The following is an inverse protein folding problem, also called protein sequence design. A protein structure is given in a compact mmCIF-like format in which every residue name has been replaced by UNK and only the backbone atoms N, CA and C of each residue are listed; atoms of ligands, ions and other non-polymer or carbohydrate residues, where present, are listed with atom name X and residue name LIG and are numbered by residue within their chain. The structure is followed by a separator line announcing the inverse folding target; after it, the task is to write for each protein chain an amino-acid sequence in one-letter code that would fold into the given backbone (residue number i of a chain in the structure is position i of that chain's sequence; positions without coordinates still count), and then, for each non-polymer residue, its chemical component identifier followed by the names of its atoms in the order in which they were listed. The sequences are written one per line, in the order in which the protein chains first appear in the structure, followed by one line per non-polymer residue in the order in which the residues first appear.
data_IF_240496479225
#
_entry.id   IF_240496479225
#
_cell.length_a   1.000
_cell.length_b   1.000
_cell.length_c   1.000
_cell.angle_alpha   90.00
_cell.angle_beta   90.00
_cell.angle_gamma   90.00
#
_symmetry.space_group_name_H-M   'P 1'
#
loop_
_entity.id
_entity.type
_entity.pdbx_description
1 polymer ?
#
# COMPACT_ATOMS: atom_id res chain seq x y z
N UNK A 1 22.15 26.13 49.47
CA UNK A 1 21.39 26.23 48.14
C UNK A 1 22.66 26.34 47.30
N UNK A 2 22.35 25.98 45.91
CA UNK A 2 22.94 26.10 44.41
C UNK A 2 22.19 27.31 44.39
N UNK A 3 23.40 28.21 43.27
CA UNK A 3 22.71 28.90 42.61
C UNK A 3 22.03 28.65 41.15
N UNK A 4 20.99 29.12 40.60
CA UNK A 4 20.24 28.98 39.39
C UNK A 4 20.72 28.60 38.35
N UNK A 5 21.76 29.54 38.14
CA UNK A 5 23.08 29.96 37.31
C UNK A 5 23.89 28.45 37.41
N UNK A 6 24.08 27.71 38.20
CA UNK A 6 24.86 26.25 38.16
C UNK A 6 24.00 25.52 36.82
N UNK A 7 22.81 25.41 37.23
CA UNK A 7 22.36 24.61 36.87
C UNK A 7 22.00 24.53 35.25
N UNK A 8 21.64 26.24 34.48
CA UNK A 8 21.44 26.26 33.00
C UNK A 8 22.96 26.20 32.51
N UNK A 9 24.19 26.31 33.41
CA UNK A 9 25.26 25.59 32.85
C UNK A 9 25.42 24.19 32.94
N UNK A 10 24.87 23.47 33.86
CA UNK A 10 24.92 21.97 33.84
C UNK A 10 24.52 21.17 32.67
N UNK A 11 22.74 22.40 32.21
CA UNK A 11 21.94 21.67 31.32
C UNK A 11 22.43 21.70 29.67
N UNK A 12 23.24 23.36 29.57
CA UNK A 12 23.93 23.61 28.56
C UNK A 12 25.35 22.67 27.72
N UNK A 13 26.24 22.62 28.88
CA UNK A 13 26.95 21.48 29.02
C UNK A 13 26.28 19.87 28.60
N UNK A 14 25.71 19.62 29.34
CA UNK A 14 25.00 17.97 29.13
C UNK A 14 24.44 18.17 27.43
N UNK A 15 23.70 19.30 27.08
CA UNK A 15 22.80 19.35 25.84
C UNK A 15 23.54 19.23 24.67
N UNK A 16 25.20 20.10 24.65
CA UNK A 16 26.15 20.30 24.02
C UNK A 16 27.11 18.72 23.98
N UNK A 17 27.44 18.52 24.98
CA UNK A 17 28.08 17.05 25.33
C UNK A 17 27.00 15.67 24.03
N UNK A 18 25.95 16.08 24.62
CA UNK A 18 24.94 14.90 24.06
C UNK A 18 24.99 15.27 22.14
N UNK A 19 24.67 16.30 21.96
CA UNK A 19 24.76 16.63 20.63
C UNK A 19 25.91 16.15 19.63
N UNK A 20 27.19 16.97 20.32
CA UNK A 20 28.39 16.18 20.18
C UNK A 20 28.82 14.48 20.08
N UNK A 21 28.00 13.92 20.79
CA UNK A 21 28.02 12.27 20.74
C UNK A 21 27.35 11.96 19.65
N UNK A 22 26.14 12.53 19.46
CA UNK A 22 25.15 11.92 18.29
C UNK A 22 25.75 12.18 17.40
N UNK A 23 26.66 13.23 16.48
CA UNK A 23 27.11 14.07 16.17
C UNK A 23 28.57 12.53 15.35
N UNK A 24 29.05 12.42 16.63
CA UNK A 24 30.71 11.35 16.09
C UNK A 24 29.70 10.13 15.92
N UNK A 25 28.70 9.79 16.79
CA UNK A 25 28.35 8.06 16.23
C UNK A 25 28.50 8.01 14.51
N UNK A 26 29.21 7.50 13.68
CA UNK A 26 29.14 7.11 12.26
C UNK A 26 27.45 6.29 12.18
N UNK A 27 26.83 6.82 11.30
CA UNK A 27 25.46 6.59 10.85
C UNK A 27 25.78 5.31 9.79
N UNK A 28 25.41 4.09 10.26
CA UNK A 28 25.66 3.26 9.44
C UNK A 28 24.86 3.45 8.11
N UNK A 29 25.47 3.50 6.94
CA UNK A 29 25.25 3.60 5.68
C UNK A 29 24.66 2.29 5.10
N UNK A 30 23.28 2.21 5.25
CA UNK A 30 22.18 1.23 4.78
C UNK A 30 22.54 0.84 3.64
N UNK A 31 23.71 0.44 3.21
CA UNK A 31 23.78 -0.74 1.95
C UNK A 31 23.78 -1.98 1.97
N UNK A 32 21.97 -1.93 2.40
CA UNK A 32 21.97 -3.54 2.41
C UNK A 32 21.94 -3.67 0.96
N UNK A 33 22.78 -4.24 0.52
CA UNK A 33 23.31 -5.13 -0.99
C UNK A 33 23.87 -6.31 -0.64
N UNK A 34 22.55 -7.09 0.17
CA UNK A 34 23.01 -8.48 0.46
C UNK A 34 22.33 -9.28 -1.16
N UNK A 35 23.41 -9.33 -1.72
CA UNK A 35 23.35 -10.24 -2.64
C UNK A 35 22.81 -11.71 -2.23
N UNK A 36 21.53 -12.06 -1.84
CA UNK A 36 20.88 -13.21 -1.55
C UNK A 36 21.03 -14.03 -2.85
N UNK A 37 21.99 -14.52 -3.26
CA UNK A 37 22.47 -15.30 -3.96
C UNK A 37 21.79 -16.84 -3.78
N UNK A 38 20.05 -17.05 -4.38
CA UNK A 38 20.08 -17.96 -3.80
C UNK A 38 20.65 -19.52 -4.97
N UNK A 39 21.04 -20.02 -3.61
CA UNK A 39 21.58 -21.40 -4.20
C UNK A 39 20.92 -21.75 -5.80
N UNK A 40 21.41 -21.47 -6.75
CA UNK A 40 20.94 -22.21 -7.86
C UNK A 40 21.05 -23.76 -7.71
N UNK A 41 20.62 -24.36 -7.18
CA UNK A 41 19.80 -25.80 -7.21
C UNK A 41 19.75 -26.43 -8.86
N UNK A 42 21.07 -27.06 -9.16
CA UNK A 42 20.97 -27.68 -10.22
C UNK A 42 19.95 -28.29 -10.44
N UNK A 43 19.08 -27.84 -11.52
CA UNK A 43 18.00 -28.38 -12.11
C UNK A 43 18.28 -30.05 -13.02
N UNK A 44 18.84 -30.44 -12.03
CA UNK A 44 19.26 -32.16 -13.02
C UNK A 44 17.81 -32.50 -13.87
N UNK A 45 18.46 -32.24 -15.28
CA UNK A 45 17.14 -32.50 -16.10
C UNK A 45 16.35 -33.76 -15.94
N UNK A 46 15.54 -33.68 -15.23
CA UNK A 46 14.03 -34.60 -15.24
C UNK A 46 13.06 -33.87 -16.28
N UNK A 47 12.52 -34.36 -17.44
CA UNK A 47 11.71 -34.11 -17.78
C UNK A 47 10.25 -34.25 -17.13
N UNK A 48 10.79 -33.16 -16.10
CA UNK A 48 8.91 -33.10 -15.32
C UNK A 48 8.37 -32.39 -16.50
N UNK A 49 7.05 -33.29 -17.14
CA UNK A 49 6.26 -33.00 -17.71
C UNK A 49 5.32 -31.75 -16.40
N UNK A 50 5.45 -30.46 -16.55
CA UNK A 50 4.55 -29.46 -16.17
C UNK A 50 3.24 -29.87 -15.44
N UNK A 51 2.42 -31.04 -16.47
CA UNK A 51 1.21 -31.24 -16.03
C UNK A 51 0.58 -32.37 -14.86
N UNK A 52 1.67 -32.81 -14.24
CA UNK A 52 1.63 -33.36 -12.73
C UNK A 52 1.23 -32.62 -11.55
N UNK A 53 1.78 -31.25 -11.65
CA UNK A 53 1.81 -30.45 -10.24
C UNK A 53 0.14 -30.32 -9.81
N UNK A 54 -0.34 -31.06 -8.92
CA UNK A 54 -1.44 -31.16 -8.43
C UNK A 54 -1.44 -29.53 -7.66
N UNK A 55 -1.51 -28.13 -8.35
CA UNK A 55 -1.50 -26.96 -7.73
C UNK A 55 -2.90 -26.61 -7.10
N UNK A 56 -2.98 -27.41 -5.57
CA UNK A 56 -3.37 -26.65 -4.91
C UNK A 56 -3.38 -25.24 -4.46
N UNK A 57 -4.19 -24.41 -4.28
CA UNK A 57 -3.87 -22.93 -4.25
C UNK A 57 -3.53 -23.03 -2.48
N UNK A 58 -2.74 -22.69 -2.09
CA UNK A 58 -2.55 -22.85 -0.54
C UNK A 58 -3.43 -21.70 0.24
N UNK A 59 -3.82 -20.88 -0.18
CA UNK A 59 -4.22 -19.41 -0.24
C UNK A 59 -5.67 -19.49 -0.87
N UNK A 60 -6.69 -20.28 -0.90
CA UNK A 60 -7.67 -19.78 -1.80
C UNK A 60 -8.11 -18.20 -1.30
N UNK A 61 -8.45 -17.14 -2.02
CA UNK A 61 -8.90 -15.78 -1.69
C UNK A 61 -10.10 -16.03 -2.73
N UNK A 62 -10.93 -16.61 -2.10
CA UNK A 62 -12.42 -17.37 -2.26
C UNK A 62 -13.62 -15.99 -2.34
N UNK A 63 -13.04 -14.54 -2.38
CA UNK A 63 -14.08 -13.51 -2.00
C UNK A 63 -14.75 -12.98 -3.59
N UNK A 64 -15.53 -12.36 -3.22
CA UNK A 64 -16.99 -11.70 -4.28
C UNK A 64 -16.40 -10.22 -4.06
N UNK A 65 -15.95 -9.45 -5.45
CA UNK A 65 -16.39 -8.14 -5.41
C UNK A 65 -17.62 -7.42 -5.62
N UNK A 66 -17.94 -7.02 -4.25
CA UNK A 66 -19.34 -6.47 -4.11
C UNK A 66 -19.26 -4.67 -4.39
N UNK A 67 -18.06 -4.64 -4.96
CA UNK A 67 -17.94 -2.87 -5.32
C UNK A 67 -17.07 -3.04 -6.23
N UNK A 68 -17.00 -2.95 -7.33
CA UNK A 68 -16.21 -3.30 -8.87
C UNK A 68 -16.45 -2.27 -9.50
N UNK A 69 -15.23 -1.74 -10.27
CA UNK A 69 -14.40 -1.42 -11.37
C UNK A 69 -13.77 -1.93 -12.59
N UNK A 70 -14.77 -2.34 -13.25
CA UNK A 70 -14.14 -3.38 -14.11
C UNK A 70 -13.61 -2.31 -15.29
N UNK A 71 -13.98 -1.50 -15.69
CA UNK A 71 -13.98 -0.65 -16.87
C UNK A 71 -12.58 0.44 -16.95
N UNK A 72 -12.42 0.11 -15.63
CA UNK A 72 -11.34 1.91 -15.48
C UNK A 72 -10.10 1.74 -16.52
N UNK A 73 -9.69 0.02 -16.49
CA UNK A 73 -8.15 0.11 -17.39
C UNK A 73 -8.53 -0.80 -18.58
N UNK A 74 -9.99 -0.33 -19.53
CA UNK A 74 -10.15 -0.87 -20.43
C UNK A 74 -9.80 -0.16 -21.75
N UNK A 75 -10.25 1.19 -21.35
CA UNK A 75 -9.76 2.28 -22.83
C UNK A 75 -8.52 2.47 -22.77
N UNK A 76 -7.61 3.27 -21.90
CA UNK A 76 -5.92 2.80 -21.69
C UNK A 76 -5.40 2.47 -20.64
N UNK A 77 -4.08 2.23 -21.11
CA UNK A 77 -3.28 1.26 -20.06
C UNK A 77 -2.65 2.33 -19.09
N UNK A 78 -3.09 2.50 -17.81
CA UNK A 78 -2.10 2.98 -16.86
C UNK A 78 -0.88 2.90 -16.76
N UNK A 79 0.41 3.18 -16.91
CA UNK A 79 1.66 3.46 -16.53
C UNK A 79 1.74 3.06 -15.22
N UNK A 80 0.97 3.63 -14.05
CA UNK A 80 0.85 3.33 -12.58
C UNK A 80 -0.44 2.90 -12.07
N UNK A 81 -0.94 2.14 -11.40
CA UNK A 81 -2.31 1.89 -10.49
C UNK A 81 -1.61 1.97 -9.29
N UNK A 82 -1.94 2.52 -8.48
CA UNK A 82 -1.59 3.15 -7.16
C UNK A 82 -2.77 2.27 -6.46
N UNK A 83 -2.89 1.25 -5.24
CA UNK A 83 -3.54 0.78 -4.19
C UNK A 83 -3.45 0.98 -3.14
N UNK A 84 -4.87 1.94 -2.69
CA UNK A 84 -4.61 2.66 -1.17
C UNK A 84 -5.63 1.44 -0.26
N UNK A 85 -5.00 0.81 0.83
CA UNK A 85 -6.15 0.37 1.69
C UNK A 85 -6.58 1.49 2.76
N UNK A 86 -7.78 1.49 2.90
CA UNK A 86 -8.72 2.44 3.16
C UNK A 86 -9.84 2.14 4.17
N UNK A 87 -10.69 1.99 4.92
CA UNK A 87 -11.43 1.66 5.53
C UNK A 87 -12.64 2.85 5.73
N UNK A 88 -13.79 2.30 6.30
CA UNK A 88 -15.16 2.94 5.85
C UNK A 88 -15.17 4.32 6.31
N UNK A 89 -14.35 4.67 7.54
CA UNK A 89 -14.87 5.77 8.23
C UNK A 89 -13.79 7.12 7.87
N UNK A 90 -12.47 5.92 6.82
CA UNK A 90 -11.78 7.71 6.30
C UNK A 90 -12.25 8.00 5.37
N UNK A 91 -13.31 8.18 4.69
CA UNK A 91 -14.08 9.38 3.61
C UNK A 91 -13.11 10.59 3.65
N UNK A 92 -12.83 11.76 4.67
CA UNK A 92 -11.93 12.48 4.39
C UNK A 92 -10.52 12.44 3.68
N UNK A 93 -9.74 11.11 4.33
CA UNK A 93 -8.07 10.41 4.10
C UNK A 93 -8.51 10.40 2.51
N UNK A 94 -9.37 9.74 1.90
CA UNK A 94 -9.97 9.36 0.75
C UNK A 94 -9.65 10.72 -0.23
N UNK A 95 -10.74 11.43 0.31
CA UNK A 95 -11.19 12.46 -0.20
C UNK A 95 -9.66 13.47 -0.42
N UNK A 96 -8.86 13.72 0.70
CA UNK A 96 -7.33 14.55 0.87
C UNK A 96 -6.60 13.66 -0.17
N UNK A 97 -6.31 12.43 -0.25
CA UNK A 97 -5.48 11.65 -1.79
C UNK A 97 -6.02 12.44 -2.77
N UNK A 98 -7.53 11.99 -3.38
CA UNK A 98 -8.36 12.64 -4.43
C UNK A 98 -7.64 14.45 -4.66
N UNK A 99 -8.06 15.23 -4.12
CA UNK A 99 -7.16 16.61 -4.06
C UNK A 99 -6.00 16.54 -3.96
N UNK A 100 -5.13 15.87 -4.07
CA UNK A 100 -3.54 15.99 -3.67
C UNK A 100 -2.89 14.59 -4.47
N UNK A 101 -1.87 13.78 -4.09
CA UNK A 101 -1.14 13.45 -4.78
C UNK A 101 -1.79 12.01 -5.49
N UNK A 102 -3.15 11.98 -5.25
CA UNK A 102 -3.69 10.69 -5.82
C UNK A 102 -4.34 11.19 -7.06
N UNK A 103 -4.76 12.39 -7.16
CA UNK A 103 -5.47 12.79 -8.56
C UNK A 103 -4.82 12.19 -9.60
N UNK A 104 -5.55 11.35 -10.53
CA UNK A 104 -5.39 10.81 -12.21
C UNK A 104 -5.06 11.59 -12.89
N UNK A 105 -5.44 13.48 -12.63
CA UNK A 105 -5.05 14.20 -13.70
C UNK A 105 -3.75 15.04 -13.77
N UNK A 106 -3.28 14.82 -12.63
CA UNK A 106 -1.94 15.63 -12.81
C UNK A 106 -0.54 15.41 -13.69
N UNK A 107 -0.98 14.59 -14.08
CA UNK A 107 0.20 14.15 -15.29
C UNK A 107 -0.10 13.81 -16.56
N UNK A 108 -0.27 15.21 -17.27
CA UNK A 108 -1.30 14.94 -18.60
C UNK A 108 -0.74 14.17 -19.77
N UNK A 109 0.55 13.46 -19.41
CA UNK A 109 1.44 12.57 -20.40
C UNK A 109 1.31 11.25 -20.03
N UNK A 110 0.93 10.85 -18.73
CA UNK A 110 1.20 9.72 -17.84
C UNK A 110 -0.14 9.31 -17.40
N UNK A 111 -0.50 8.01 -17.71
CA UNK A 111 -2.19 8.23 -17.03
C UNK A 111 -1.44 6.95 -16.02
N UNK A 112 -2.30 7.45 -14.60
CA UNK A 112 -2.42 7.14 -13.29
C UNK A 112 -3.23 6.33 -12.94
N UNK A 113 -3.49 5.64 -12.03
CA UNK A 113 -4.97 5.03 -11.57
C UNK A 113 -4.91 5.38 -10.28
N UNK A 114 -5.74 5.54 -9.21
CA UNK A 114 -6.07 5.97 -7.89
C UNK A 114 -7.25 4.41 -7.60
N UNK A 115 -6.92 4.00 -6.83
CA UNK A 115 -8.02 2.32 -6.43
C UNK A 115 -7.60 2.31 -4.69
N UNK A 116 -9.37 2.86 -4.13
CA UNK A 116 -9.47 2.80 -2.94
C UNK A 116 -9.80 1.11 -2.40
N UNK A 117 -8.83 0.75 -1.53
CA UNK A 117 -9.34 -0.88 -0.99
C UNK A 117 -10.22 -1.18 0.29
N UNK A 118 -11.18 -1.47 -0.20
CA UNK A 118 -12.09 -1.60 1.31
C UNK A 118 -12.42 -3.21 1.23
N UNK A 119 -12.34 -3.93 2.72
CA UNK A 119 -13.23 -4.98 3.06
C UNK A 119 -14.78 -5.23 3.41
N UNK A 120 -15.37 -5.58 3.77
CA UNK A 120 -17.09 -5.10 3.97
C UNK A 120 -17.22 -4.76 5.85
N UNK A 121 -17.91 -4.35 6.16
CA UNK A 121 -18.42 -3.93 7.32
C UNK A 121 -19.14 -4.51 7.95
N UNK A 122 -19.56 -4.34 9.25
CA UNK A 122 -20.33 -5.17 9.97
C UNK A 122 -21.74 -3.94 10.05
N UNK A 123 -21.29 -3.34 9.82
CA UNK A 123 -22.10 -1.45 9.62
C UNK A 123 -22.88 -1.13 8.49
N UNK A 124 -24.25 -1.70 8.11
CA UNK A 124 -24.88 -1.20 7.42
C UNK A 124 -24.95 -0.36 6.63
N UNK A 125 -24.99 0.69 7.66
CA UNK A 125 -25.17 2.44 7.16
C UNK A 125 -23.42 2.86 6.77
N UNK A 126 -22.53 2.62 7.03
CA UNK A 126 -21.10 2.30 6.75
C UNK A 126 -20.78 1.85 5.17
N UNK A 127 -21.25 0.92 5.20
CA UNK A 127 -21.56 0.10 3.43
C UNK A 127 -22.03 1.21 2.46
N UNK A 128 -23.42 1.52 3.24
CA UNK A 128 -24.57 2.12 2.54
C UNK A 128 -23.60 3.53 2.14
N UNK A 129 -23.04 4.42 2.91
CA UNK A 129 -22.23 5.43 2.56
C UNK A 129 -20.73 5.06 1.76
N UNK A 130 -20.21 4.60 1.47
CA UNK A 130 -19.16 3.92 1.07
C UNK A 130 -19.97 3.34 -0.52
N UNK A 131 -21.14 2.96 -1.02
CA UNK A 131 -21.67 2.82 -1.79
C UNK A 131 -21.83 3.84 -2.71
N UNK A 132 -22.70 4.95 -1.92
CA UNK A 132 -22.70 5.87 -2.63
C UNK A 132 -21.21 6.91 -3.08
N UNK A 133 -20.32 6.76 -2.13
CA UNK A 133 -19.65 7.22 -2.54
C UNK A 133 -18.66 7.08 -4.00
N UNK A 134 -18.87 5.66 -4.12
CA UNK A 134 -18.48 4.85 -5.12
C UNK A 134 -19.24 5.41 -6.33
N UNK A 135 -20.35 5.54 -6.42
CA UNK A 135 -21.21 5.87 -7.53
C UNK A 135 -20.67 7.44 -7.98
N UNK A 136 -20.07 8.28 -7.36
CA UNK A 136 -19.49 9.45 -7.06
C UNK A 136 -18.42 9.54 -7.82
N UNK A 137 -17.34 8.82 -7.32
CA UNK A 137 -15.53 8.69 -7.68
C UNK A 137 -15.40 7.89 -8.40
N UNK A 138 -15.98 6.50 -8.34
CA UNK A 138 -16.02 4.92 -9.14
C UNK A 138 -14.49 4.88 -9.02
N UNK A 139 -13.95 5.00 -8.04
CA UNK A 139 -12.47 4.49 -7.49
C UNK A 139 -12.41 3.97 -6.67
N UNK A 140 -13.65 3.23 -6.31
CA UNK A 140 -13.56 2.11 -4.93
C UNK A 140 -13.61 0.68 -5.27
N UNK A 141 -12.74 -0.47 -4.82
CA UNK A 141 -13.30 -1.47 -4.57
C UNK A 141 -13.46 -2.11 -3.57
N UNK A 142 -14.26 -3.10 -3.00
CA UNK A 142 -14.76 -3.90 -1.93
C UNK A 142 -14.88 -5.54 -2.11
N UNK A 143 -14.39 -5.85 -1.49
CA UNK A 143 -14.70 -7.27 -1.31
C UNK A 143 -15.51 -7.98 -0.12
N UNK A 144 -16.27 -8.84 0.10
CA UNK A 144 -17.14 -9.37 1.00
C UNK A 144 -15.98 -10.11 2.12
N UNK A 145 -15.14 -9.62 2.55
CA UNK A 145 -14.45 -10.37 3.64
C UNK A 145 -14.35 -9.21 4.63
N UNK A 146 -14.29 -9.06 5.90
CA UNK A 146 -14.41 -8.55 7.41
C UNK A 146 -13.33 -7.98 7.33
N UNK A 147 -13.67 -6.53 6.75
CA UNK A 147 -12.78 -5.74 7.28
C UNK A 147 -12.09 -4.81 8.63
N UNK A 148 -10.81 -5.69 9.02
CA UNK A 148 -10.18 -5.71 10.07
C UNK A 148 -9.05 -5.58 9.92
N UNK A 149 -8.01 -4.96 10.78
CA UNK A 149 -6.44 -4.92 10.98
C UNK A 149 -5.63 -6.36 10.34
N UNK A 150 -6.52 -7.25 11.30
CA UNK A 150 -5.53 -8.70 10.65
C UNK A 150 -5.99 -9.35 9.27
N UNK A 151 -7.43 -8.63 8.48
CA UNK A 151 -7.18 -9.15 7.44
C UNK A 151 -6.86 -7.95 6.38
N UNK A 152 -5.77 -7.53 6.44
CA UNK A 152 -5.14 -6.41 5.91
C UNK A 152 -4.26 -7.37 4.62
N UNK A 153 -3.85 -8.87 4.61
CA UNK A 153 -3.23 -9.54 3.75
C UNK A 153 -4.43 -9.43 2.92
N UNK A 154 -5.43 -9.84 3.28
CA UNK A 154 -6.50 -10.38 2.37
C UNK A 154 -6.90 -8.83 1.44
N UNK A 155 -7.15 -7.92 1.78
CA UNK A 155 -7.10 -6.53 1.11
C UNK A 155 -5.94 -6.11 0.52
N UNK A 156 -4.78 -6.64 0.60
CA UNK A 156 -3.71 -6.79 -0.41
C UNK A 156 -3.52 -7.22 -1.28
N UNK A 157 -3.93 -8.83 -1.14
CA UNK A 157 -4.56 -9.67 -2.23
C UNK A 157 -5.20 -9.51 -3.30
N UNK A 158 -6.70 -8.74 -2.31
CA UNK A 158 -7.93 -8.65 -3.08
C UNK A 158 -7.18 -7.48 -3.98
N UNK A 159 -6.30 -6.34 -3.78
CA UNK A 159 -5.72 -5.39 -5.12
C UNK A 159 -4.73 -5.87 -5.98
N UNK A 160 -4.17 -7.06 -5.22
CA UNK A 160 -3.17 -7.75 -6.38
C UNK A 160 -4.26 -8.07 -7.42
N UNK A 161 -5.00 -9.23 -6.80
CA UNK A 161 -5.76 -9.82 -7.79
C UNK A 161 -7.13 -8.96 -8.86
N UNK A 162 -7.13 -7.57 -8.12
CA UNK A 162 -7.86 -6.88 -8.94
C UNK A 162 -7.30 -6.37 -10.46
N UNK A 163 -5.77 -6.08 -10.18
CA UNK A 163 -5.29 -5.35 -10.82
C UNK A 163 -4.45 -6.35 -12.20
N UNK A 164 -4.42 -7.82 -11.71
CA UNK A 164 -4.19 -8.84 -12.62
C UNK A 164 -5.25 -9.19 -13.34
N UNK A 165 -6.45 -8.86 -12.81
CA UNK A 165 -7.92 -9.22 -13.55
C UNK A 165 -7.95 -8.53 -14.36
N UNK A 166 -7.87 -7.04 -14.39
CA UNK A 166 -8.44 -6.10 -15.00
C UNK A 166 -8.11 -5.09 -14.86
N UNK A 167 -6.34 -5.04 -15.08
CA UNK A 167 -5.12 -4.13 -15.26
C UNK A 167 -4.57 -4.69 -15.84
N UNK A 168 -4.09 -5.68 -16.72
CA UNK A 168 -2.87 -7.03 -16.66
C UNK A 168 -1.98 -5.89 -17.39
N UNK A 169 -2.04 -5.32 -18.12
CA UNK A 169 -0.89 -4.67 -18.91
C UNK A 169 -0.04 -3.44 -18.57
N UNK A 170 -0.62 -3.06 -17.12
CA UNK A 170 -0.05 -1.88 -16.08
C UNK A 170 1.10 -2.18 -15.87
N UNK A 171 2.19 -1.16 -16.25
CA UNK A 171 4.11 -1.35 -16.09
C UNK A 171 3.95 -1.01 -14.46
N UNK A 172 3.19 -0.31 -13.66
CA UNK A 172 3.98 -0.14 -11.99
C UNK A 172 2.03 -0.46 -11.39
N UNK A 173 2.85 -1.09 -10.11
CA UNK A 173 1.46 -1.00 -8.99
C UNK A 173 2.56 -0.82 -7.86
N UNK A 174 1.82 0.27 -6.90
CA UNK A 174 2.18 0.76 -6.08
C UNK A 174 0.93 0.46 -4.77
N UNK A 175 1.29 -0.10 -3.98
CA UNK A 175 0.65 -0.30 -2.59
C UNK A 175 0.67 0.59 -1.80
N UNK A 176 -0.23 1.45 -0.84
CA UNK A 176 0.13 2.22 0.14
C UNK A 176 -0.77 2.24 0.96
N UNK A 177 -1.17 2.84 2.23
CA UNK A 177 -1.81 3.44 3.08
C UNK A 177 -3.01 4.42 3.03
N UNK A 178 -3.98 4.99 3.66
CA UNK A 178 -4.18 6.08 3.86
C UNK A 178 -3.19 7.07 4.25
N UNK A 179 -2.79 7.39 5.44
CA UNK A 179 -1.63 7.77 6.22
C UNK A 179 -0.44 8.21 5.52
N UNK A 180 -0.48 7.71 4.77
CA UNK A 180 0.96 8.16 3.50
C UNK A 180 1.09 9.12 2.78
N UNK A 181 1.76 10.28 2.53
CA UNK A 181 2.17 11.17 1.72
C UNK A 181 3.33 10.53 0.66
N UNK A 182 2.86 10.56 -0.75
CA UNK A 182 3.42 10.12 -2.26
C UNK A 182 4.07 11.48 -2.78
N UNK A 183 5.52 11.47 -2.94
CA UNK A 183 5.81 12.82 -4.03
C UNK A 183 5.64 12.04 -5.35
N UNK A 184 5.31 12.97 -6.26
CA UNK A 184 5.15 11.90 -7.70
C UNK A 184 5.75 12.58 -8.96
#
# INVERSE_FOLDING_TARGET
MPSKVSCLYLLTVVCWASALWYLSIPRPTSTYGDHLELPKRMIYGKNLTFSNIRTRSLNPHAFEFVINEPKKCTSVTPFLVILISTTHKEFDARQAIRETWGDENTFGNIRILTIFLLGWNTDAVLNQMVEQESQIFHDIVVENFIDSYHNLTLKTMMGMRWVATFCPKTQYVMKTDSDIFVNM
#
